data_IF_179395604709
#
_entry.id   IF_179395604709
#
_cell.length_a   1.000
_cell.length_b   1.000
_cell.length_c   1.000
_cell.angle_alpha   90.00
_cell.angle_beta   90.00
_cell.angle_gamma   90.00
#
_symmetry.space_group_name_H-M   'P 1'
#
loop_
_entity.id
_entity.type
_entity.pdbx_description
1 polymer ?
#
# COMPACT_ATOMS: atom_id res chain seq x y z
N UNK A 1 -13.44 -0.34 2.29
CA UNK A 1 -11.65 0.50 2.27
C UNK A 1 -11.63 1.24 3.89
N UNK A 2 -10.57 1.65 4.19
CA UNK A 2 -10.28 2.03 5.73
C UNK A 2 -8.87 3.19 5.78
N UNK A 3 -9.67 4.20 6.29
CA UNK A 3 -9.22 5.70 6.72
C UNK A 3 -8.24 5.16 7.52
N UNK A 4 -6.76 5.33 7.07
CA UNK A 4 -5.63 5.18 8.09
C UNK A 4 -4.47 7.04 8.15
N UNK A 5 -5.03 7.73 7.41
CA UNK A 5 -4.47 8.96 7.64
C UNK A 5 -5.41 9.69 7.06
N UNK A 6 -5.42 11.12 7.37
CA UNK A 6 -6.33 11.93 6.45
C UNK A 6 -5.72 12.19 5.09
N UNK A 7 -6.61 12.04 4.34
CA UNK A 7 -6.70 11.61 2.45
C UNK A 7 -6.19 10.10 2.00
N UNK A 8 -5.94 9.53 2.90
CA UNK A 8 -5.10 8.08 2.99
C UNK A 8 -6.17 6.94 3.38
N UNK A 9 -6.24 6.01 2.50
CA UNK A 9 -6.87 4.86 2.68
C UNK A 9 -6.25 3.59 2.09
N UNK A 10 -6.68 2.73 2.80
CA UNK A 10 -5.63 1.03 2.56
C UNK A 10 -7.66 0.07 2.21
N UNK A 11 -7.02 -0.43 1.17
CA UNK A 11 -8.45 -1.18 0.59
C UNK A 11 -7.91 -3.14 -0.28
N UNK A 12 -8.72 -3.89 -0.14
CA UNK A 12 -8.31 -4.81 -0.74
C UNK A 12 -9.14 -4.83 -2.39
N UNK A 13 -8.52 -5.31 -3.33
CA UNK A 13 -9.26 -5.10 -4.70
C UNK A 13 -10.98 -5.61 -4.56
N UNK A 14 -11.45 -6.33 -3.82
CA UNK A 14 -12.51 -6.44 -3.45
C UNK A 14 -13.50 -5.21 -2.90
N UNK A 15 -13.25 -4.65 -2.00
CA UNK A 15 -13.35 -3.31 -1.37
C UNK A 15 -13.23 -1.77 -2.28
N UNK A 16 -12.37 -2.16 -3.48
CA UNK A 16 -11.60 -0.95 -4.06
C UNK A 16 -13.15 -1.20 -5.35
N UNK A 17 -13.60 -2.03 -5.41
CA UNK A 17 -14.46 -2.25 -6.66
C UNK A 17 -16.06 -1.70 -6.00
N UNK A 18 -16.11 -2.93 -5.03
CA UNK A 18 -17.73 -2.30 -4.18
C UNK A 18 -18.03 -1.01 -3.86
N UNK A 19 -16.88 0.04 -3.59
CA UNK A 19 -17.30 1.37 -2.80
C UNK A 19 -16.47 2.01 -3.53
N UNK A 20 -16.08 2.52 -4.54
CA UNK A 20 -15.23 3.54 -5.02
C UNK A 20 -15.18 5.21 -4.55
N UNK A 21 -14.18 5.58 -3.87
CA UNK A 21 -13.74 6.84 -3.54
C UNK A 21 -13.28 7.50 -5.17
N UNK A 22 -14.43 8.93 -5.44
CA UNK A 22 -14.62 9.62 -6.63
C UNK A 22 -13.38 10.43 -6.99
N UNK A 23 -12.99 10.26 -7.83
CA UNK A 23 -11.26 11.45 -7.89
C UNK A 23 -10.86 10.98 -7.18
N UNK A 24 -10.57 10.07 -6.25
CA UNK A 24 -9.60 9.53 -5.65
C UNK A 24 -8.36 9.18 -6.53
N UNK A 25 -6.69 8.95 -6.28
CA UNK A 25 -5.77 8.45 -6.88
C UNK A 25 -5.86 7.28 -6.58
N UNK A 26 -5.27 6.29 -7.00
CA UNK A 26 -5.70 5.04 -6.73
C UNK A 26 -4.06 3.99 -6.64
N UNK A 27 -3.41 3.66 -5.78
CA UNK A 27 -2.22 3.50 -6.26
C UNK A 27 -2.01 1.62 -5.51
N UNK A 28 -1.99 1.18 -6.72
CA UNK A 28 -2.24 -0.38 -6.61
C UNK A 28 -1.09 -1.10 -6.51
N UNK A 29 -0.55 -1.44 -5.41
CA UNK A 29 0.40 -2.54 -4.88
C UNK A 29 -0.19 -4.07 -5.33
N UNK A 30 -0.82 -4.48 -6.32
CA UNK A 30 -1.37 -5.90 -6.63
C UNK A 30 0.11 -6.19 -7.36
N UNK A 31 -0.05 -7.62 -7.79
CA UNK A 31 1.18 -8.61 -7.92
C UNK A 31 1.11 -8.29 -9.49
N UNK A 32 -0.46 -8.13 -10.00
CA UNK A 32 -1.00 -8.42 -11.17
C UNK A 32 -1.13 -6.63 -11.61
N UNK A 33 -0.69 -5.60 -12.60
CA UNK A 33 -1.86 -4.31 -12.53
C UNK A 33 -3.27 -4.34 -12.89
N UNK A 34 -3.73 -3.24 -11.64
CA UNK A 34 -5.42 -3.57 -11.52
C UNK A 34 -5.69 -2.88 -13.08
N UNK A 35 -6.73 -2.79 -13.28
CA UNK A 35 -8.15 -2.25 -14.38
C UNK A 35 -7.32 -3.21 -15.75
N UNK A 36 -6.56 -4.29 -15.40
CA UNK A 36 -6.10 -5.20 -16.62
C UNK A 36 -7.52 -5.85 -17.20
N UNK A 37 -8.23 -6.13 -17.91
CA UNK A 37 -9.40 -7.05 -18.29
C UNK A 37 -8.75 -8.50 -18.33
N UNK A 38 -7.44 -8.68 -18.34
CA UNK A 38 -7.06 -10.32 -18.51
C UNK A 38 -7.30 -11.47 -18.32
N UNK A 39 -8.75 -12.10 -17.74
CA UNK A 39 -9.47 -13.58 -17.40
C UNK A 39 -8.52 -14.50 -17.49
N UNK A 40 -7.77 -14.60 -16.48
CA UNK A 40 -7.53 -16.55 -16.22
C UNK A 40 -8.34 -16.62 -14.75
N UNK A 41 -8.99 -17.73 -14.95
CA UNK A 41 -10.17 -18.13 -14.74
C UNK A 41 -10.03 -18.41 -12.56
N UNK A 42 -9.44 -18.24 -12.52
CA UNK A 42 -8.80 -18.46 -10.63
C UNK A 42 -8.23 -17.88 -9.93
N UNK A 43 -8.19 -16.58 -10.30
CA UNK A 43 -7.70 -15.08 -9.47
C UNK A 43 -8.53 -14.03 -9.02
N UNK A 44 -9.00 -13.12 -8.64
CA UNK A 44 -9.85 -12.12 -8.70
C UNK A 44 -8.78 -10.76 -8.79
N UNK A 45 -8.95 -10.22 -10.84
CA UNK A 45 -8.72 -9.22 -10.89
C UNK A 45 -8.92 -8.16 -10.58
N UNK A 46 -8.43 -7.22 -9.95
CA UNK A 46 -8.54 -6.41 -9.64
C UNK A 46 -9.05 -5.41 -10.64
N UNK A 47 -10.83 -5.58 -10.76
CA UNK A 47 -11.18 -4.49 -11.34
C UNK A 47 -11.70 -2.93 -10.11
N UNK A 48 -10.53 -2.46 -11.00
CA UNK A 48 -10.73 -0.37 -10.28
C UNK A 48 -12.18 -0.51 -11.06
N UNK A 49 -13.36 0.27 -10.58
CA UNK A 49 -14.51 -0.13 -11.49
C UNK A 49 -14.73 1.67 -11.67
N UNK A 50 -13.86 2.17 -11.11
CA UNK A 50 -13.70 3.72 -11.82
C UNK A 50 -13.64 4.34 -12.88
N UNK A 51 -14.03 4.13 -13.96
CA UNK A 51 -13.25 5.02 -15.28
C UNK A 51 -12.87 6.56 -14.88
N UNK A 52 -13.20 7.41 -13.78
CA UNK A 52 -12.60 8.35 -13.73
C UNK A 52 -11.38 8.60 -12.63
N UNK A 53 -10.83 7.25 -11.78
CA UNK A 53 -9.75 7.21 -10.82
C UNK A 53 -8.48 7.05 -12.07
N UNK A 54 -7.65 8.14 -11.47
CA UNK A 54 -5.88 8.16 -11.83
C UNK A 54 -5.58 6.73 -11.24
N UNK A 55 -5.28 5.85 -12.26
CA UNK A 55 -4.83 4.22 -11.51
C UNK A 55 -3.15 4.24 -11.44
N UNK A 56 -2.06 4.41 -10.79
CA UNK A 56 -1.08 4.01 -10.76
C UNK A 56 -0.36 2.55 -10.02
N UNK A 57 -0.21 2.02 -11.08
CA UNK A 57 0.83 0.44 -10.75
C UNK A 57 1.58 0.22 -10.50
N UNK A 58 2.05 -0.32 -9.32
CA UNK A 58 3.30 -0.49 -8.51
C UNK A 58 3.50 -1.96 -8.10
N UNK A 59 3.80 -2.92 -9.01
CA UNK A 59 3.53 -4.44 -9.00
C UNK A 59 4.26 -4.66 -8.05
N UNK A 60 4.11 -5.30 -6.97
CA UNK A 60 4.61 -5.32 -5.52
C UNK A 60 4.20 -7.39 -5.56
N UNK A 61 5.12 -8.22 -5.62
CA UNK A 61 5.21 -9.60 -5.06
C UNK A 61 5.27 -9.95 -3.72
N UNK A 62 5.00 -10.85 -3.10
CA UNK A 62 5.56 -11.42 -1.85
C UNK A 62 6.55 -12.77 -2.09
N UNK A 63 7.36 -12.77 -1.69
CA UNK A 63 8.48 -13.66 -2.13
C UNK A 63 9.40 -13.77 -0.31
N UNK A 64 10.09 -14.97 -0.09
CA UNK A 64 10.65 -14.95 1.07
C UNK A 64 11.86 -13.96 1.09
N UNK A 65 12.59 -13.79 0.25
CA UNK A 65 13.42 -12.72 0.04
C UNK A 65 13.00 -11.36 -1.02
N UNK A 66 12.03 -10.32 -0.59
CA UNK A 66 11.83 -9.44 -1.42
C UNK A 66 12.88 -8.97 -2.62
N UNK A 67 12.53 -8.68 -3.50
CA UNK A 67 14.11 -8.23 -4.75
C UNK A 67 13.96 -6.50 -4.42
N UNK A 68 13.36 -5.82 -3.36
CA UNK A 68 13.26 -4.35 -3.57
C UNK A 68 14.50 -4.20 -2.47
N UNK A 69 14.92 -2.30 -2.93
CA UNK A 69 15.88 -1.85 -2.14
C UNK A 69 14.95 -0.37 -1.37
N UNK A 70 15.56 -0.08 -0.37
CA UNK A 70 14.82 1.28 0.24
C UNK A 70 14.73 2.06 -0.55
N UNK A 71 15.61 2.33 -1.87
CA UNK A 71 15.23 3.55 -2.87
C UNK A 71 14.26 3.38 -3.42
N UNK A 72 13.70 2.61 -3.90
CA UNK A 72 12.66 2.26 -4.80
C UNK A 72 11.50 2.50 -3.59
N UNK A 73 11.00 2.11 -2.71
CA UNK A 73 10.20 2.66 -1.52
C UNK A 73 10.41 3.73 -1.23
N UNK A 74 11.44 4.52 -1.06
CA UNK A 74 11.19 6.34 -1.23
C UNK A 74 10.93 6.78 -2.71
N UNK A 75 11.16 6.57 -3.05
CA UNK A 75 10.46 6.99 -4.87
C UNK A 75 9.03 6.83 -4.09
N UNK A 76 8.31 5.83 -4.48
CA UNK A 76 6.98 5.30 -4.08
C UNK A 76 5.97 6.03 -2.60
N UNK A 77 7.11 6.26 -1.88
CA UNK A 77 6.77 7.44 -0.68
C UNK A 77 6.78 8.76 -1.42
N UNK A 78 7.80 9.54 -1.94
CA UNK A 78 7.52 10.84 -2.91
C UNK A 78 6.48 10.81 -4.26
N UNK A 79 6.17 9.66 -4.79
CA UNK A 79 4.81 9.55 -5.56
C UNK A 79 3.28 9.86 -4.73
N UNK A 80 3.53 8.70 -3.28
CA UNK A 80 2.34 8.91 -2.11
C UNK A 80 2.31 10.33 -1.85
N UNK A 81 3.17 11.23 -1.68
CA UNK A 81 3.02 12.68 -1.04
C UNK A 81 2.53 13.53 -2.13
N UNK A 82 3.25 13.44 -3.33
CA UNK A 82 2.32 14.16 -4.52
C UNK A 82 1.13 14.20 -4.44
N UNK A 83 0.58 12.89 -4.94
CA UNK A 83 -0.82 12.61 -4.69
C UNK A 83 -1.23 13.08 -3.23
N UNK A 84 -1.12 12.73 -2.52
CA UNK A 84 -1.86 13.09 -1.06
C UNK A 84 -1.87 15.00 -1.29
N UNK A 85 -0.96 15.09 -1.85
CA UNK A 85 -1.17 17.13 -2.29
C UNK A 85 -2.40 17.55 -2.94
N UNK A 86 -2.96 16.65 -3.92
CA UNK A 86 -3.63 16.83 -4.96
C UNK A 86 -5.18 16.41 -5.08
N UNK A 87 -5.21 15.48 -3.93
CA UNK A 87 -6.23 14.75 -3.54
C UNK A 87 -6.22 13.47 -2.55
N UNK A 88 -7.55 12.47 -2.66
CA UNK A 88 -7.02 11.34 -2.06
C UNK A 88 -6.76 10.40 -2.34
N UNK A 89 -6.06 9.62 -1.55
CA UNK A 89 -5.29 8.72 -2.09
C UNK A 89 -5.81 7.06 -1.65
N UNK A 90 -5.87 6.01 -2.57
CA UNK A 90 -6.32 4.99 -1.94
C UNK A 90 -5.02 3.87 -2.28
N UNK A 91 -4.63 3.28 -1.39
CA UNK A 91 -3.51 1.99 -1.76
C UNK A 91 -4.44 0.97 -1.46
N UNK A 92 -4.25 0.08 -2.56
CA UNK A 92 -4.91 -0.92 -3.32
C UNK A 92 -3.48 -2.28 -3.07
N UNK A 93 -4.07 -3.36 -2.39
CA UNK A 93 -3.53 -4.88 -2.69
C UNK A 93 -4.68 -5.68 -2.84
N UNK A 94 -4.59 -7.11 -3.29
CA UNK A 94 -5.22 -7.78 -3.69
C UNK A 94 -5.95 -8.48 -2.68
N UNK A 95 -5.60 -8.42 -1.23
CA UNK A 95 -6.64 -8.63 0.00
C UNK A 95 -6.59 -7.21 0.94
N UNK A 96 -5.44 -6.58 0.76
CA UNK A 96 -5.67 -5.60 1.27
C UNK A 96 -4.87 -5.44 2.65
N UNK A 97 -3.85 -6.73 3.21
CA UNK A 97 -3.26 -6.96 4.35
C UNK A 97 -1.57 -6.94 4.56
N UNK A 98 -0.97 -6.99 3.40
CA UNK A 98 0.50 -7.14 3.75
C UNK A 98 0.80 -5.56 2.85
N UNK A 99 0.39 -5.64 1.19
CA UNK A 99 1.18 -4.61 0.40
C UNK A 99 1.15 -3.44 0.66
N UNK A 100 -0.02 -3.09 -0.02
CA UNK A 100 -0.51 -1.81 0.16
C UNK A 100 -0.41 -1.01 1.95
N UNK A 101 -1.54 -1.78 3.12
CA UNK A 101 -1.20 -1.48 4.26
C UNK A 101 1.07 -0.99 4.47
N UNK A 102 1.66 -2.02 4.17
CA UNK A 102 3.25 -1.91 3.98
C UNK A 102 3.51 -0.30 3.94
N UNK A 103 2.99 0.10 2.49
CA UNK A 103 3.12 1.18 2.02
C UNK A 103 2.64 2.39 3.48
N UNK A 104 1.31 2.11 3.54
CA UNK A 104 0.73 3.29 3.91
C UNK A 104 1.84 3.25 5.81
N UNK A 105 2.30 2.41 6.17
CA UNK A 105 2.83 1.89 7.44
C UNK A 105 4.34 3.00 7.26
N UNK A 106 4.77 2.29 6.43
CA UNK A 106 5.98 3.43 5.74
C UNK A 106 5.62 5.37 5.66
N UNK A 107 4.95 5.80 5.16
CA UNK A 107 4.37 6.42 5.09
C UNK A 107 4.25 7.29 6.52
N UNK A 108 3.29 6.64 7.19
CA UNK A 108 3.31 7.18 8.70
C UNK A 108 4.28 7.98 9.38
N UNK A 109 5.22 6.52 9.63
CA UNK A 109 6.57 6.71 10.03
C UNK A 109 7.46 7.45 9.48
N UNK A 110 7.78 7.53 8.17
CA UNK A 110 8.94 8.25 7.59
C UNK A 110 8.41 9.79 6.83
N UNK A 111 6.64 9.65 6.42
CA UNK A 111 6.59 11.34 5.46
C UNK A 111 5.58 11.76 6.90
N UNK A 112 4.43 11.28 7.77
CA UNK A 112 3.84 12.12 8.68
C UNK A 112 4.35 11.72 9.94
N UNK A 113 5.68 11.12 10.34
CA UNK A 113 5.89 11.02 11.56
C UNK A 113 4.97 10.60 12.63
N UNK A 114 3.91 9.84 12.37
CA UNK A 114 3.07 9.79 13.58
C UNK A 114 2.82 8.81 14.24
N UNK A 115 4.33 7.48 13.40
CA UNK A 115 3.72 6.24 13.99
C UNK A 115 5.39 6.30 14.55
N UNK A 116 6.18 5.26 15.22
CA UNK A 116 7.40 5.33 15.87
C UNK A 116 8.76 5.07 14.82
N UNK A 117 9.73 5.77 14.99
CA UNK A 117 10.75 5.28 13.66
C UNK A 117 11.84 4.59 14.21
N UNK A 118 11.24 4.01 15.88
CA UNK A 118 12.73 3.12 16.70
C UNK A 118 12.18 2.22 16.02
N UNK A 119 12.15 1.34 15.33
CA UNK A 119 12.22 -0.02 14.52
C UNK A 119 11.08 -0.47 13.68
N UNK A 120 10.94 -1.30 12.96
CA UNK A 120 9.95 -1.91 12.39
C UNK A 120 8.95 -2.62 13.14
N UNK A 121 9.66 -3.22 14.53
CA UNK A 121 8.45 -3.91 15.11
C UNK A 121 7.37 -2.91 16.32
N UNK A 122 8.14 -1.97 16.19
CA UNK A 122 7.57 -0.95 17.06
C UNK A 122 6.32 -0.01 16.07
N UNK A 123 6.73 0.20 14.97
CA UNK A 123 5.66 1.23 14.04
C UNK A 123 4.69 0.02 13.58
N UNK A 124 4.94 -1.65 13.34
CA UNK A 124 3.89 -2.45 12.87
C UNK A 124 2.73 -2.45 14.11
N UNK A 125 3.29 -2.54 15.63
CA UNK A 125 2.83 -2.51 16.87
C UNK A 125 1.59 -1.34 16.96
N UNK A 126 1.73 0.49 16.47
CA UNK A 126 1.20 0.64 16.72
C UNK A 126 0.34 1.33 15.40
N UNK A 127 0.43 0.64 14.37
CA UNK A 127 0.13 0.44 12.87
C UNK A 127 -1.10 -0.26 12.98
N UNK A 128 -0.86 -1.62 13.86
CA UNK A 128 -2.03 -2.53 13.78
C UNK A 128 -2.91 -2.00 14.75
N UNK A 129 -3.18 -0.99 15.55
CA UNK A 129 -4.35 -0.53 16.25
C UNK A 129 -4.93 0.51 15.30
N UNK A 130 -4.23 1.00 14.63
CA UNK A 130 -4.97 2.23 13.10
C UNK A 130 -5.80 1.21 11.97
N UNK A 131 -4.80 0.05 12.02
CA UNK A 131 -5.86 -0.85 10.77
C UNK A 131 -4.92 -2.68 11.59
N UNK A 132 -6.01 -2.97 12.08
CA UNK A 132 -5.80 -4.49 12.82
C UNK A 132 -5.39 -5.46 11.83
N UNK A 133 -6.04 -5.38 10.03
CA UNK A 133 -6.05 -6.15 9.08
C UNK A 133 -4.72 -6.20 9.02
N UNK A 134 -3.63 -5.44 9.63
CA UNK A 134 -2.12 -5.12 9.17
C UNK A 134 -1.33 -6.70 9.18
N UNK A 135 -0.70 -7.42 8.48
CA UNK A 135 -0.43 -8.73 8.42
C UNK A 135 0.73 -8.94 7.36
N UNK A 136 2.04 -8.10 6.84
CA UNK A 136 3.26 -8.64 6.77
C UNK A 136 3.47 -9.86 6.08
N UNK A 137 3.44 -10.25 5.05
CA UNK A 137 3.91 -11.67 4.64
C UNK A 137 5.79 -11.58 5.56
N UNK A 138 6.25 -12.63 6.26
CA UNK A 138 7.64 -13.23 6.06
C UNK A 138 8.58 -12.37 5.86
N UNK A 139 8.79 -12.36 4.38
CA UNK A 139 9.98 -11.98 3.40
C UNK A 139 9.79 -10.10 3.70
N UNK A 140 8.34 -9.48 3.60
CA UNK A 140 8.07 -7.78 4.22
C UNK A 140 8.85 -7.62 5.20
N UNK A 141 8.75 -8.56 6.21
CA UNK A 141 9.18 -8.41 7.57
C UNK A 141 10.49 -8.13 7.45
N UNK A 142 11.21 -9.68 6.70
CA UNK A 142 12.83 -8.97 6.97
C UNK A 142 13.61 -8.09 6.11
N UNK A 143 12.12 -7.76 4.84
CA UNK A 143 12.77 -6.74 4.48
C UNK A 143 12.90 -5.02 5.06
N UNK A 144 12.05 -5.03 6.04
CA UNK A 144 11.53 -4.02 6.85
C UNK A 144 13.00 -3.86 7.47
N UNK A 145 12.81 -4.74 8.49
CA UNK A 145 14.11 -4.95 9.69
C UNK A 145 15.41 -4.57 8.75
N UNK A 146 15.52 -5.43 8.03
CA UNK A 146 16.99 -5.04 7.21
C UNK A 146 17.17 -3.83 6.63
N UNK A 147 16.26 -2.87 6.18
CA UNK A 147 16.08 -1.53 5.27
C UNK A 147 16.30 -0.37 6.24
N UNK A 148 15.31 -0.68 7.44
CA UNK A 148 14.70 0.29 8.02
C UNK A 148 15.56 1.71 8.08
N UNK A 149 17.02 1.73 8.29
CA UNK A 149 17.48 2.90 8.29
C UNK A 149 17.32 3.29 7.19
N UNK A 150 17.24 2.75 6.37
CA UNK A 150 17.40 3.31 4.48
C UNK A 150 16.19 3.87 4.09
N UNK A 151 15.30 3.94 4.67
CA UNK A 151 13.65 4.43 4.45
C UNK A 151 13.76 6.38 4.96
N UNK A 152 13.18 6.79 4.20
CA UNK A 152 13.10 8.31 4.35
C UNK A 152 12.27 9.37 3.73
#
# INVERSE_FOLDING_TARGET
MNKVADKLYVASCNECSADPVLGATYICCCQRPCGSFKTQANMPVCPIASPAASIINIPLINTEIPPYHAVEFNRYLDLLDYHLQHGEVVLVSELGESRAPSLALLWLVFRSETLSRSSFAAARMDFSRIYPRYLPWPGWIIFFEQEWDAFR
#
